data_IF_368846174694
#
_entry.id   IF_368846174694
#
_cell.length_a   1.000
_cell.length_b   1.000
_cell.length_c   1.000
_cell.angle_alpha   90.00
_cell.angle_beta   90.00
_cell.angle_gamma   90.00
#
_symmetry.space_group_name_H-M   'P 1'
#
loop_
_entity.id
_entity.type
_entity.pdbx_description
1 polymer ?
#
# COMPACT_ATOMS: atom_id res chain seq x y z
N UNK A 1 -9.56 10.34 14.24
CA UNK A 1 -7.89 10.33 13.88
C UNK A 1 -6.89 10.67 14.52
N UNK A 2 -6.01 9.87 14.49
CA UNK A 2 -4.42 9.59 15.67
C UNK A 2 -3.66 10.13 15.01
N UNK A 3 -2.95 11.57 15.49
CA UNK A 3 -1.24 11.73 14.55
C UNK A 3 -0.71 11.49 16.02
N UNK A 4 1.02 11.11 15.01
CA UNK A 4 2.22 10.77 15.54
C UNK A 4 2.75 11.53 15.01
N UNK A 5 3.99 12.79 15.31
CA UNK A 5 5.02 13.01 14.88
C UNK A 5 6.62 12.34 15.01
N UNK A 6 7.03 11.47 14.40
CA UNK A 6 8.32 11.04 14.74
C UNK A 6 9.54 11.88 14.45
N UNK A 7 10.24 11.64 15.58
CA UNK A 7 11.65 12.44 15.54
C UNK A 7 12.57 11.34 15.20
N UNK A 8 12.58 10.24 15.17
CA UNK A 8 13.77 9.27 14.90
C UNK A 8 13.54 8.85 13.61
N UNK A 9 14.53 8.03 13.06
CA UNK A 9 14.86 7.20 11.90
C UNK A 9 13.99 6.24 12.25
N UNK A 10 13.70 5.39 10.57
CA UNK A 10 13.00 3.91 10.41
C UNK A 10 13.44 3.11 11.62
N UNK A 11 14.77 2.87 11.86
CA UNK A 11 15.37 2.03 12.73
C UNK A 11 15.15 1.89 13.93
N UNK A 12 14.85 2.96 14.49
CA UNK A 12 14.69 3.29 15.84
C UNK A 12 13.52 3.58 16.47
N UNK A 13 12.54 3.58 15.33
CA UNK A 13 10.78 3.74 15.60
C UNK A 13 9.96 2.87 16.56
N UNK A 14 10.72 1.41 16.35
CA UNK A 14 10.21 0.86 17.52
C UNK A 14 11.03 0.79 19.31
N UNK A 15 12.33 1.11 18.81
CA UNK A 15 13.32 1.31 19.70
C UNK A 15 12.99 2.53 20.65
N UNK A 16 12.89 3.94 20.17
CA UNK A 16 12.09 4.48 20.50
C UNK A 16 10.62 4.92 20.66
N UNK A 17 10.12 3.76 21.01
CA UNK A 17 8.70 3.86 21.79
C UNK A 17 7.41 4.20 20.82
N UNK A 18 7.46 4.41 19.58
CA UNK A 18 6.52 4.31 18.68
C UNK A 18 6.18 3.83 18.52
N UNK A 19 4.13 3.40 18.89
CA UNK A 19 3.56 2.61 19.39
C UNK A 19 2.47 2.61 17.99
N UNK A 20 1.90 1.99 17.34
CA UNK A 20 0.49 1.69 16.31
C UNK A 20 -0.47 1.73 16.73
N UNK A 21 -2.02 2.35 16.65
CA UNK A 21 -3.34 2.14 16.84
C UNK A 21 -3.73 0.04 16.90
N UNK A 22 -3.21 -0.26 15.72
CA UNK A 22 -3.81 -1.42 15.76
C UNK A 22 -3.32 -2.58 16.88
N UNK A 23 -2.40 -2.26 17.21
CA UNK A 23 -1.50 -2.92 18.96
C UNK A 23 -1.94 -2.00 19.70
N UNK A 24 -2.78 -0.92 19.65
CA UNK A 24 -2.82 0.00 21.33
C UNK A 24 -4.46 -0.30 21.45
N UNK A 25 -5.27 -1.37 20.72
CA UNK A 25 -6.68 -1.73 21.18
C UNK A 25 -6.21 -2.63 22.38
N UNK A 26 -7.65 -2.21 23.05
CA UNK A 26 -7.53 -3.16 24.49
C UNK A 26 -7.27 -4.80 23.92
N UNK A 27 -8.20 -4.88 22.61
CA UNK A 27 -7.58 -6.35 22.16
C UNK A 27 -6.94 -6.38 21.31
N UNK A 28 -5.60 -6.49 21.38
CA UNK A 28 -4.29 -6.65 19.95
C UNK A 28 -5.08 -7.20 18.45
N UNK A 29 -4.97 -6.65 17.52
CA UNK A 29 -5.42 -6.34 16.12
C UNK A 29 -4.49 -7.14 16.18
N UNK A 30 -4.13 -8.46 15.15
CA UNK A 30 -3.24 -9.18 14.36
C UNK A 30 -3.21 -8.66 13.26
N UNK A 31 -2.29 -8.46 12.94
CA UNK A 31 -2.23 -7.88 11.01
C UNK A 31 -1.95 -9.30 10.63
N UNK A 32 -2.62 -9.69 9.43
CA UNK A 32 -2.46 -10.87 8.61
C UNK A 32 -1.51 -10.18 7.27
N UNK A 33 -2.13 -8.87 6.87
CA UNK A 33 -1.86 -8.59 5.68
C UNK A 33 -1.65 -6.61 5.61
N UNK A 34 -0.64 -6.70 5.47
CA UNK A 34 0.26 -4.44 5.30
C UNK A 34 0.04 -4.53 3.77
N UNK A 35 -0.85 -4.36 3.47
CA UNK A 35 -0.74 -3.26 1.79
C UNK A 35 0.16 -2.11 2.28
N UNK A 36 1.41 -2.22 1.61
CA UNK A 36 2.00 -0.52 1.66
C UNK A 36 2.06 0.01 -0.09
N UNK A 37 1.61 0.97 -0.24
CA UNK A 37 1.47 2.00 -0.99
C UNK A 37 2.51 2.66 -1.24
N UNK A 38 3.41 2.88 -1.79
CA UNK A 38 4.67 3.71 -2.15
C UNK A 38 3.94 4.87 -2.91
N UNK A 39 4.48 6.41 -2.69
CA UNK A 39 4.09 7.61 -3.15
C UNK A 39 5.04 8.73 -2.86
N UNK A 40 5.09 9.45 -4.28
CA UNK A 40 5.90 10.47 -4.19
C UNK A 40 5.12 11.69 -4.69
N UNK A 41 4.66 12.35 -6.04
CA UNK A 41 4.17 13.01 -6.28
C UNK A 41 3.04 12.87 -7.18
N UNK A 42 2.62 11.74 -7.63
CA UNK A 42 1.54 11.15 -8.13
C UNK A 42 0.01 12.26 -7.61
N UNK A 43 -0.37 12.16 -8.70
CA UNK A 43 -2.37 12.81 -7.87
C UNK A 43 -3.04 12.13 -7.43
N UNK A 44 -4.45 12.84 -7.43
CA UNK A 44 -5.48 12.05 -6.54
C UNK A 44 -6.19 11.13 -7.59
N UNK A 45 -5.47 11.04 -9.02
CA UNK A 45 -6.34 9.84 -9.84
C UNK A 45 -5.38 8.86 -9.56
N UNK A 46 -4.62 8.65 -9.62
CA UNK A 46 -3.37 7.66 -9.55
C UNK A 46 -3.76 6.94 -8.27
N UNK A 47 -3.45 7.93 -7.27
CA UNK A 47 -4.18 6.98 -5.80
C UNK A 47 -5.45 6.78 -5.23
N UNK A 48 -6.15 7.32 -6.57
CA UNK A 48 -7.40 7.19 -6.17
C UNK A 48 -7.82 5.83 -6.63
N UNK A 49 -7.03 5.18 -8.17
CA UNK A 49 -7.07 3.97 -8.68
C UNK A 49 -6.46 2.45 -7.79
N UNK A 50 -5.44 3.32 -7.31
CA UNK A 50 -4.40 2.17 -6.30
C UNK A 50 -5.83 1.54 -5.37
N UNK A 51 -6.00 2.76 -4.46
CA UNK A 51 -7.05 2.42 -3.17
C UNK A 51 -8.34 1.72 -3.74
N UNK A 52 -8.93 2.43 -4.79
CA UNK A 52 -9.99 1.39 -5.56
C UNK A 52 -9.83 0.46 -5.42
N UNK A 53 -8.88 -0.26 -5.81
CA UNK A 53 -8.53 -1.44 -5.94
C UNK A 53 -8.70 -2.49 -4.79
N UNK A 54 -7.61 -1.38 -4.16
CA UNK A 54 -7.27 -2.13 -2.31
C UNK A 54 -8.67 -2.25 -1.72
N UNK A 55 -9.44 -1.32 -1.84
CA UNK A 55 -10.75 -1.37 -1.24
C UNK A 55 -11.77 -2.34 -1.62
N UNK A 56 -11.57 -2.66 -3.16
CA UNK A 56 -12.24 -4.06 -4.03
C UNK A 56 -12.05 -5.15 -3.02
N UNK A 57 -10.55 -5.63 -3.27
CA UNK A 57 -9.84 -6.81 -2.91
C UNK A 57 -10.20 -6.50 -1.07
N UNK A 58 -10.18 -5.87 -0.24
CA UNK A 58 -10.37 -6.44 1.35
C UNK A 58 -11.97 -6.70 1.20
N UNK A 59 -13.08 -5.95 0.50
CA UNK A 59 -14.36 -6.23 0.68
C UNK A 59 -14.46 -7.76 -0.23
N UNK A 60 -13.59 -8.34 -1.55
CA UNK A 60 -13.41 -9.51 -1.66
C UNK A 60 -13.16 -10.29 -0.36
N UNK A 61 -12.24 -10.38 0.59
CA UNK A 61 -12.09 -10.63 1.43
C UNK A 61 -13.00 -11.12 2.82
N UNK A 62 -13.80 -9.91 2.74
CA UNK A 62 -14.72 -9.63 3.75
C UNK A 62 -15.99 -10.58 3.22
N UNK A 63 -16.03 -10.67 1.58
CA UNK A 63 -17.44 -11.62 1.33
C UNK A 63 -17.35 -12.82 1.44
N UNK A 64 -15.69 -13.28 2.11
CA UNK A 64 -15.42 -14.96 1.81
C UNK A 64 -16.45 -15.83 2.94
N UNK A 65 -17.66 -16.92 2.57
CA UNK A 65 -18.12 -17.71 3.66
C UNK A 65 -17.55 -19.00 4.30
N UNK A 66 -16.65 -19.55 3.38
CA UNK A 66 -15.69 -21.00 3.38
C UNK A 66 -14.14 -20.76 3.68
N UNK A 67 -14.12 -19.65 4.09
CA UNK A 67 -12.40 -19.67 4.25
C UNK A 67 -12.02 -18.85 5.89
N UNK A 68 -11.43 -20.55 6.25
CA UNK A 68 -10.26 -19.93 7.93
C UNK A 68 -10.15 -18.66 8.17
N UNK A 69 -9.42 -17.85 7.14
CA UNK A 69 -8.50 -16.83 7.77
C UNK A 69 -9.74 -15.47 7.52
N UNK A 70 -10.56 -15.66 6.33
CA UNK A 70 -11.42 -14.44 5.53
C UNK A 70 -12.73 -14.78 5.65
N UNK A 71 -13.69 -13.52 5.88
CA UNK A 71 -14.72 -13.16 6.20
C UNK A 71 -15.62 -12.30 6.87
N UNK A 72 -16.14 -12.51 7.44
CA UNK A 72 -16.69 -11.02 8.44
C UNK A 72 -15.68 -10.21 9.45
N UNK A 73 -15.28 -9.02 9.26
CA UNK A 73 -14.48 -8.43 10.23
C UNK A 73 -12.85 -8.28 9.79
N UNK A 74 -12.51 -9.05 8.32
CA UNK A 74 -11.45 -9.16 7.60
C UNK A 74 -10.77 -7.99 7.46
N UNK A 75 -11.26 -7.01 7.39
CA UNK A 75 -10.55 -5.33 7.25
C UNK A 75 -9.94 -4.79 8.79
N UNK A 76 -10.03 -6.01 9.92
CA UNK A 76 -9.03 -5.99 10.56
C UNK A 76 -7.88 -6.42 10.77
N UNK A 77 -7.99 -7.08 10.26
CA UNK A 77 -6.55 -8.16 10.17
C UNK A 77 -5.76 -7.20 8.85
N UNK A 78 -6.50 -6.72 8.15
CA UNK A 78 -5.94 -6.29 7.22
C UNK A 78 -5.24 -4.42 7.43
N UNK A 79 -3.85 -3.78 7.19
CA UNK A 79 -3.55 -2.40 7.19
C UNK A 79 -3.40 -2.01 5.65
N UNK A 80 -3.54 -1.03 5.56
CA UNK A 80 -3.59 0.12 4.20
C UNK A 80 -2.78 1.17 4.49
N UNK A 81 -1.19 0.79 4.70
CA UNK A 81 -0.29 1.75 4.51
C UNK A 81 -0.22 2.36 3.28
N UNK A 82 0.34 3.76 3.42
CA UNK A 82 0.84 5.11 2.29
C UNK A 82 1.64 5.70 3.25
N UNK A 83 3.03 5.61 1.73
CA UNK A 83 4.14 5.90 2.25
C UNK A 83 4.41 6.89 1.58
N UNK A 84 4.37 8.45 2.42
CA UNK A 84 4.88 9.69 0.53
C UNK A 84 5.88 10.15 1.11
N UNK A 85 6.60 10.31 0.16
CA UNK A 85 8.04 10.71 0.32
C UNK A 85 9.01 12.27 0.17
N UNK A 86 7.98 12.81 1.07
CA UNK A 86 8.66 14.17 1.12
C UNK A 86 7.18 15.12 1.57
N UNK A 87 7.51 15.86 2.63
CA UNK A 87 5.85 16.81 2.87
C UNK A 87 5.99 17.60 1.60
N UNK A 88 6.79 18.50 0.92
CA UNK A 88 6.86 19.29 -0.04
C UNK A 88 6.39 18.78 -1.28
N UNK A 89 6.50 17.18 -1.32
CA UNK A 89 6.88 17.08 -2.57
C UNK A 89 5.18 16.13 -3.25
N UNK A 90 4.68 16.04 -2.12
CA UNK A 90 3.09 14.79 -2.06
C UNK A 90 2.34 16.19 -2.99
N UNK A 91 1.35 15.91 -3.62
CA UNK A 91 0.28 16.99 -5.08
C UNK A 91 -0.78 17.13 -3.95
N UNK A 92 -1.26 18.23 -3.88
CA UNK A 92 -2.41 18.76 -3.18
C UNK A 92 -3.34 18.35 -3.57
N UNK A 93 -3.85 17.72 -4.94
CA UNK A 93 -4.99 17.26 -4.95
C UNK A 93 -5.04 15.61 -4.23
N UNK A 94 -4.05 14.90 -3.98
CA UNK A 94 -3.75 13.37 -3.57
C UNK A 94 -3.70 13.75 -1.94
N UNK A 95 -3.40 15.14 -1.09
CA UNK A 95 -3.96 15.79 0.10
C UNK A 95 -4.77 15.44 0.30
N UNK A 96 -5.65 16.23 -0.61
CA UNK A 96 -6.64 16.86 -0.36
C UNK A 96 -7.82 14.92 -0.40
N UNK A 97 -7.84 14.53 -1.04
CA UNK A 97 -8.40 12.87 -1.14
C UNK A 97 -7.99 12.60 0.18
N UNK A 98 -6.82 12.15 0.30
CA UNK A 98 -6.45 11.63 1.88
C UNK A 98 -7.23 12.16 3.34
N UNK A 99 -7.41 14.06 2.86
CA UNK A 99 -8.23 14.77 3.86
C UNK A 99 -9.48 14.19 3.87
N UNK A 100 -9.95 14.27 2.50
CA UNK A 100 -11.75 13.95 2.00
C UNK A 100 -11.69 12.25 2.83
N UNK A 101 -10.73 11.60 3.24
CA UNK A 101 -11.01 9.81 3.29
C UNK A 101 -10.59 10.05 5.46
N UNK A 102 -10.31 11.11 5.49
CA UNK A 102 -10.17 11.19 6.79
C UNK A 102 -8.30 10.90 7.71
N UNK A 103 -7.86 10.75 6.94
CA UNK A 103 -6.48 10.09 6.93
C UNK A 103 -5.58 10.92 6.75
N UNK A 104 -5.54 12.25 6.67
CA UNK A 104 -4.91 13.27 7.10
C UNK A 104 -5.35 14.89 7.16
N UNK A 105 -4.59 15.71 7.56
CA UNK A 105 -5.42 17.03 8.43
C UNK A 105 -4.34 17.84 8.35
N UNK A 106 -4.73 18.91 7.73
CA UNK A 106 -3.59 20.04 7.47
C UNK A 106 -3.62 20.82 8.31
N UNK A 107 -2.75 21.35 8.88
CA UNK A 107 -2.12 22.15 10.16
C UNK A 107 -1.43 21.43 11.25
N UNK A 108 -1.79 19.87 11.04
CA UNK A 108 -1.23 19.17 12.49
C UNK A 108 0.39 18.69 12.17
N UNK A 109 0.79 18.92 11.06
CA UNK A 109 2.26 18.31 10.64
C UNK A 109 3.30 19.68 10.70
N UNK A 110 4.21 19.59 12.07
CA UNK A 110 4.88 20.38 12.61
C UNK A 110 6.57 20.03 12.32
N UNK A 111 7.72 20.89 12.01
CA UNK A 111 8.74 20.28 10.97
C UNK A 111 9.73 20.09 12.52
N UNK A 112 9.50 20.61 14.30
CA UNK A 112 9.69 20.00 15.29
C UNK A 112 8.93 19.80 16.29
N UNK A 113 9.43 18.87 17.13
CA UNK A 113 8.68 18.71 18.23
C UNK A 113 9.78 19.11 19.52
N UNK A 114 9.58 19.79 19.85
CA UNK A 114 10.52 20.32 21.30
C UNK A 114 11.77 20.66 20.20
N UNK A 115 13.05 20.16 20.79
CA UNK A 115 14.29 20.27 20.03
C UNK A 115 14.59 19.63 18.96
N UNK A 116 13.73 18.68 18.55
CA UNK A 116 13.96 17.30 17.90
C UNK A 116 13.54 17.92 16.45
N UNK A 117 14.27 17.97 15.04
CA UNK A 117 13.49 17.79 14.06
C UNK A 117 12.68 16.55 13.66
N UNK A 118 11.38 16.72 13.17
CA UNK A 118 10.25 15.44 12.77
C UNK A 118 11.21 14.79 11.31
N UNK A 119 11.15 13.50 11.21
CA UNK A 119 11.81 12.46 10.53
C UNK A 119 10.22 12.05 9.38
N UNK A 120 9.14 11.93 10.24
CA UNK A 120 7.57 11.49 9.29
C UNK A 120 6.66 11.84 10.02
N UNK A 121 5.74 11.96 9.72
CA UNK A 121 4.28 12.14 10.45
C UNK A 121 3.47 11.08 10.03
N UNK A 122 3.04 10.37 11.18
CA UNK A 122 2.09 8.96 10.79
C UNK A 122 0.73 10.05 11.24
N UNK A 123 0.03 9.22 10.41
CA UNK A 123 -1.94 9.36 10.07
C UNK A 123 -2.77 8.03 10.69
N UNK A 124 -3.43 8.01 11.78
CA UNK A 124 -4.10 6.49 11.88
C UNK A 124 -5.35 6.93 11.80
N UNK A 125 -6.41 6.36 11.18
CA UNK A 125 -7.85 6.00 10.71
C UNK A 125 -8.18 5.16 10.33
N UNK A 126 -9.47 4.50 10.65
CA UNK A 126 -9.95 3.76 9.82
C UNK A 126 -11.64 4.43 9.35
N UNK A 127 -11.23 4.32 8.06
CA UNK A 127 -11.80 4.92 6.88
C UNK A 127 -13.28 4.22 6.83
N UNK A 128 -14.15 5.15 6.47
CA UNK A 128 -15.63 4.30 6.02
C UNK A 128 -15.86 5.36 4.72
N UNK A 129 -15.08 6.04 4.16
CA UNK A 129 -15.08 6.15 2.81
C UNK A 129 -14.54 5.44 1.67
N UNK A 130 -15.31 5.24 0.81
CA UNK A 130 -14.39 4.56 -0.53
C UNK A 130 -14.52 5.09 -1.93
N UNK A 131 -13.54 4.80 -2.77
CA UNK A 131 -13.81 5.52 -4.13
C UNK A 131 -14.74 4.71 -5.39
N UNK A 132 -15.76 5.54 -4.95
CA UNK A 132 -16.76 5.08 -5.79
C UNK A 132 -16.57 4.74 -7.71
N UNK A 133 -15.87 5.91 -8.29
CA UNK A 133 -15.48 6.04 -9.59
C UNK A 133 -14.57 7.01 -10.04
N UNK A 134 -13.54 6.54 -10.78
CA UNK A 134 -12.54 7.78 -11.20
C UNK A 134 -12.25 7.53 -12.55
N UNK A 135 -12.62 8.89 -13.04
CA UNK A 135 -12.59 9.45 -14.21
C UNK A 135 -11.89 10.80 -14.20
N UNK A 136 -11.72 11.72 -14.86
CA UNK A 136 -11.37 13.10 -14.67
C UNK A 136 -11.32 13.38 -13.13
N UNK A 137 -12.35 13.26 -12.49
CA UNK A 137 -12.33 13.19 -11.26
C UNK A 137 -12.88 12.42 -10.35
N UNK A 138 -12.38 12.10 -8.76
CA UNK A 138 -12.40 11.15 -7.80
C UNK A 138 -13.80 11.34 -7.40
N UNK A 139 -15.13 10.19 -7.53
CA UNK A 139 -15.97 10.43 -6.32
C UNK A 139 -15.62 9.51 -5.48
N UNK A 140 -16.34 10.13 -4.13
CA UNK A 140 -16.11 9.32 -2.90
C UNK A 140 -17.62 8.73 -2.44
N UNK A 141 -18.01 7.52 -1.88
CA UNK A 141 -19.31 7.26 -0.90
C UNK A 141 -18.51 6.37 0.10
N UNK A 142 -19.73 6.62 0.75
CA UNK A 142 -20.35 6.02 2.46
C UNK A 142 -20.99 5.03 2.71
N UNK A 143 -21.27 4.58 1.31
CA UNK A 143 -22.88 3.62 0.93
C UNK A 143 -21.97 2.05 0.67
N UNK A 144 -22.53 1.55 1.55
CA UNK A 144 -22.61 0.07 1.85
C UNK A 144 -20.68 -0.54 1.81
N UNK A 145 -19.80 -0.11 2.34
CA UNK A 145 -18.27 0.41 2.65
C UNK A 145 -18.09 -0.75 3.65
N UNK A 146 -17.16 -1.54 3.22
CA UNK A 146 -16.10 -2.36 4.76
C UNK A 146 -15.43 -1.13 5.26
N UNK A 147 -15.09 -1.11 5.95
CA UNK A 147 -13.54 -0.33 6.67
C UNK A 147 -12.61 -0.71 6.93
N UNK A 148 -11.97 0.40 5.97
CA UNK A 148 -10.84 -0.03 5.68
C UNK A 148 -9.80 0.97 6.90
N UNK A 149 -8.77 0.00 7.53
CA UNK A 149 -7.69 0.67 8.52
C UNK A 149 -6.61 1.13 7.58
N UNK A 150 -6.63 2.65 7.90
CA UNK A 150 -5.10 3.05 7.05
C UNK A 150 -4.16 4.05 7.84
N UNK A 151 -3.20 3.79 7.62
CA UNK A 151 -1.91 4.32 7.73
C UNK A 151 -0.88 5.13 7.09
N UNK A 152 -0.93 6.58 7.14
CA UNK A 152 -0.66 7.10 6.44
C UNK A 152 0.75 8.00 6.77
N UNK A 153 1.84 7.33 6.64
CA UNK A 153 3.60 7.72 6.81
C UNK A 153 3.66 9.09 5.71
N UNK A 154 3.90 10.34 5.98
CA UNK A 154 3.94 11.03 5.24
C UNK A 154 5.34 11.85 6.07
N UNK A 155 6.93 11.24 4.67
CA UNK A 155 8.04 11.98 5.11
C UNK A 155 8.68 13.20 5.46
N UNK A 156 9.19 14.07 6.22
CA UNK A 156 9.65 15.24 6.06
C UNK A 156 10.28 15.20 5.06
N UNK A 157 11.16 14.96 4.53
CA UNK A 157 12.42 14.54 3.04
C UNK A 157 12.39 13.83 2.56
N UNK A 158 12.30 13.98 0.73
CA UNK A 158 12.55 13.23 -0.01
C UNK A 158 13.72 12.36 -0.10
N UNK A 159 13.62 11.15 0.39
CA UNK A 159 14.62 10.33 0.58
C UNK A 159 15.04 9.22 -0.28
N UNK A 160 13.90 8.88 -1.43
CA UNK A 160 13.55 8.16 -2.85
C UNK A 160 13.07 6.97 -2.08
N UNK A 161 12.88 6.02 -3.03
CA UNK A 161 11.53 4.39 -3.01
C UNK A 161 12.14 3.52 -2.08
N UNK A 162 13.41 3.47 -2.31
CA UNK A 162 14.48 2.78 -1.11
C UNK A 162 14.03 3.04 -0.02
N UNK A 163 14.49 4.42 0.87
CA UNK A 163 14.29 5.21 1.88
C UNK A 163 12.59 4.88 2.54
N UNK A 164 12.13 4.86 1.75
CA UNK A 164 10.27 4.72 1.61
C UNK A 164 10.16 2.88 2.06
N UNK A 165 10.23 2.26 1.65
CA UNK A 165 10.50 0.79 2.10
C UNK A 165 11.19 0.20 3.28
N UNK A 166 12.45 1.34 3.70
CA UNK A 166 13.08 0.88 5.37
C UNK A 166 12.16 1.90 5.82
N UNK A 167 10.99 2.28 5.68
CA UNK A 167 10.18 2.87 6.61
C UNK A 167 8.89 2.33 7.15
N UNK A 168 8.58 1.17 5.93
CA UNK A 168 7.51 -0.05 6.02
C UNK A 168 8.46 -1.10 6.80
N UNK A 169 9.38 -1.36 6.24
CA UNK A 169 9.98 -2.61 7.40
C UNK A 169 10.76 -3.04 8.35
N UNK A 170 11.60 -1.51 8.47
CA UNK A 170 12.74 -1.12 9.54
C UNK A 170 11.57 -0.88 11.20
N UNK A 171 10.61 0.10 10.31
CA UNK A 171 9.49 0.86 11.42
C UNK A 171 8.58 -0.01 11.32
N UNK A 172 7.27 0.07 10.54
CA UNK A 172 5.97 0.08 10.66
C UNK A 172 5.65 -1.61 11.24
N UNK A 173 6.33 -2.49 10.26
CA UNK A 173 6.96 -3.87 10.12
C UNK A 173 6.97 -4.38 11.71
N UNK A 174 7.80 -3.82 12.14
CA UNK A 174 8.54 -3.77 13.47
C UNK A 174 7.69 -3.80 14.32
N UNK A 175 6.11 -3.26 14.29
CA UNK A 175 5.16 -2.81 15.16
C UNK A 175 3.97 -3.81 15.10
N UNK A 176 4.01 -3.61 13.70
CA UNK A 176 2.41 -4.13 13.06
C UNK A 176 2.54 -6.04 13.33
N UNK A 177 3.83 -6.16 12.56
CA UNK A 177 4.29 -7.54 12.89
C UNK A 177 3.24 -8.28 11.70
N UNK A 178 3.76 -7.73 10.91
CA UNK A 178 2.53 -8.42 9.84
C UNK A 178 2.71 -9.77 9.09
N UNK A 179 1.81 -10.92 9.10
CA UNK A 179 2.06 -12.60 8.53
C UNK A 179 2.78 -12.11 7.40
N UNK A 180 1.84 -11.18 6.17
CA UNK A 180 2.54 -10.60 4.54
C UNK A 180 2.25 -9.72 4.53
N UNK A 181 3.53 -8.90 3.73
CA UNK A 181 3.51 -7.26 3.30
C UNK A 181 3.55 -7.20 1.90
N UNK A 182 2.76 -6.58 0.95
CA UNK A 182 2.20 -6.53 -0.29
C UNK A 182 2.51 -5.18 -0.69
N UNK A 183 3.81 -4.70 -1.41
CA UNK A 183 4.30 -3.11 -1.75
C UNK A 183 3.34 -2.96 -2.90
N UNK A 184 2.56 -1.83 -3.34
CA UNK A 184 2.25 -1.20 -4.37
C UNK A 184 2.69 0.05 -4.37
N UNK A 185 3.19 0.22 -6.21
CA UNK A 185 3.26 1.72 -6.52
C UNK A 185 1.96 2.39 -6.39
N UNK A 186 1.95 3.68 -6.23
CA UNK A 186 0.55 4.62 -6.51
C UNK A 186 0.80 4.69 -8.10
N UNK A 187 -0.87 4.47 -8.29
CA UNK A 187 -0.98 4.41 -9.84
C UNK A 187 -0.78 3.00 -10.17
N UNK A 188 -0.50 1.87 -9.62
CA UNK A 188 -1.26 0.42 -9.44
C UNK A 188 -2.42 0.06 -9.41
N UNK A 189 -3.40 -0.32 -10.26
CA UNK A 189 -4.73 -0.91 -9.91
C UNK A 189 -4.85 -2.22 -9.50
N UNK A 190 -4.96 -2.76 -8.67
CA UNK A 190 -4.93 -4.43 -8.19
C UNK A 190 -6.36 -4.78 -8.72
N UNK A 191 -6.28 -6.11 -9.35
CA UNK A 191 -7.39 -7.10 -9.78
C UNK A 191 -8.52 -7.04 -8.82
N UNK A 192 -9.91 -6.96 -8.63
CA UNK A 192 -10.51 -7.80 -7.27
C UNK A 192 -10.10 -8.62 -7.00
N UNK A 193 -9.60 -9.94 -6.73
CA UNK A 193 -9.32 -10.71 -6.31
C UNK A 193 -8.09 -10.89 -5.91
N UNK A 194 -6.75 -10.15 -6.33
CA UNK A 194 -5.54 -10.24 -6.86
C UNK A 194 -4.40 -10.22 -5.34
N UNK A 195 -4.83 -9.90 -4.46
CA UNK A 195 -4.36 -9.93 -2.71
C UNK A 195 -4.91 -10.96 -2.29
N UNK A 196 -6.07 -11.70 -2.36
CA UNK A 196 -6.47 -12.71 -2.29
C UNK A 196 -5.69 -14.13 -2.69
N UNK A 197 -4.93 -14.15 -3.80
CA UNK A 197 -4.58 -14.91 -4.36
C UNK A 197 -2.72 -14.72 -4.01
N UNK A 198 -2.61 -13.63 -4.00
CA UNK A 198 -0.72 -13.33 -3.32
C UNK A 198 -1.03 -14.52 -2.06
N UNK A 199 -1.86 -13.99 -1.12
CA UNK A 199 -1.88 -14.40 0.14
C UNK A 199 -2.19 -15.61 0.32
N UNK A 200 -3.12 -16.24 -0.77
CA UNK A 200 -2.83 -18.03 -0.75
C UNK A 200 -2.10 -18.55 -1.10
N UNK A 201 -0.97 -18.42 -1.79
CA UNK A 201 0.53 -18.92 -1.80
C UNK A 201 0.96 -19.07 -1.02
N UNK A 202 1.35 -17.83 0.02
CA UNK A 202 1.67 -18.06 1.36
C UNK A 202 1.07 -18.64 2.36
N UNK A 203 0.15 -18.64 2.52
CA UNK A 203 -1.37 -19.55 3.19
C UNK A 203 -0.69 -21.31 2.77
N UNK A 204 -0.82 -21.33 1.47
CA UNK A 204 -0.48 -22.80 1.09
C UNK A 204 0.77 -23.43 1.03
N UNK A 205 2.19 -22.63 1.30
CA UNK A 205 3.83 -23.14 1.49
C UNK A 205 4.47 -22.16 2.20
N UNK A 206 4.53 -22.69 3.51
CA UNK A 206 5.03 -21.85 4.18
C UNK A 206 6.71 -21.65 4.04
N UNK A 207 7.46 -22.68 2.94
CA UNK A 207 8.58 -21.97 2.35
C UNK A 207 8.68 -20.69 1.16
N UNK A 208 7.47 -20.19 1.12
CA UNK A 208 6.99 -19.55 0.18
C UNK A 208 7.35 -17.80 0.53
N UNK A 209 8.79 -17.17 0.69
CA UNK A 209 9.23 -15.99 1.39
C UNK A 209 8.50 -15.17 0.09
N UNK A 210 8.04 -14.73 -1.09
CA UNK A 210 7.78 -14.29 -1.78
C UNK A 210 6.88 -14.69 -3.02
N UNK A 211 5.43 -13.88 -3.61
CA UNK A 211 4.97 -13.94 -4.65
C UNK A 211 4.72 -12.87 -5.55
N UNK A 212 4.48 -12.70 -6.70
CA UNK A 212 4.71 -11.44 -7.70
C UNK A 212 3.28 -11.83 -8.34
N UNK A 213 2.42 -10.51 -8.87
CA UNK A 213 1.47 -10.38 -9.69
C UNK A 213 1.99 -10.05 -10.89
N UNK A 214 0.60 -10.64 -12.14
CA UNK A 214 0.66 -9.75 -13.58
C UNK A 214 1.06 -8.74 -13.56
N UNK A 215 1.87 -7.34 -14.14
CA UNK A 215 1.15 -6.20 -14.36
C UNK A 215 0.83 -6.24 -15.32
N UNK A 216 -0.08 -5.17 -16.20
CA UNK A 216 -0.34 -4.59 -17.42
C UNK A 216 -0.29 -3.30 -17.46
N UNK A 217 -0.25 -2.77 -18.30
CA UNK A 217 -0.36 -1.23 -18.81
C UNK A 217 -1.92 -1.00 -19.24
N UNK A 218 -2.41 0.11 -18.32
CA UNK A 218 -3.85 0.35 -18.72
C UNK A 218 -4.30 0.76 -19.94
N UNK A 219 -4.49 0.12 -20.99
CA UNK A 219 -4.61 0.39 -22.13
C UNK A 219 -5.96 0.66 -22.56
N UNK A 220 -6.53 1.49 -23.22
CA UNK A 220 -7.67 1.84 -24.07
C UNK A 220 -7.63 0.82 -24.94
N UNK A 221 -8.82 0.29 -25.35
CA UNK A 221 -8.35 -0.70 -27.06
C UNK A 221 -7.94 -0.45 -27.94
N UNK A 222 -8.48 1.18 -28.26
CA UNK A 222 -8.43 1.83 -29.24
C UNK A 222 -6.47 2.48 -29.71
N UNK A 223 -6.42 2.50 -28.64
CA UNK A 223 -4.71 2.46 -28.14
C UNK A 223 -4.05 1.76 -28.76
N UNK A 224 -4.43 0.38 -28.08
CA UNK A 224 -3.37 -1.18 -28.57
C UNK A 224 -3.45 -0.86 -30.05
N UNK A 225 -4.29 -0.50 -30.89
CA UNK A 225 -4.07 -0.74 -32.42
C UNK A 225 -3.65 0.50 -32.76
N UNK A 226 -3.83 1.45 -32.41
CA UNK A 226 -3.03 2.80 -33.09
C UNK A 226 -2.04 3.17 -32.62
N UNK A 227 -1.17 2.77 -31.50
CA UNK A 227 0.40 3.31 -30.67
C UNK A 227 1.27 1.72 -30.73
N UNK A 228 2.30 1.89 -31.90
CA UNK A 228 2.66 0.59 -31.90
C UNK A 228 3.79 1.03 -31.02
N UNK A 229 4.45 2.17 -30.18
CA UNK A 229 5.40 1.55 -29.42
C UNK A 229 4.07 1.40 -28.04
N UNK A 230 3.63 1.66 -27.61
CA UNK A 230 2.55 1.31 -27.05
C UNK A 230 2.17 -0.49 -26.51
N UNK A 231 1.90 -0.85 -27.95
CA UNK A 231 1.93 -2.17 -28.28
C UNK A 231 3.47 -3.17 -27.83
N UNK A 232 4.38 -2.28 -28.66
CA UNK A 232 5.83 -2.77 -28.08
C UNK A 232 5.89 -3.32 -26.86
N UNK A 233 5.71 -2.17 -25.86
CA UNK A 233 6.23 -1.72 -24.62
C UNK A 233 5.55 -3.31 -23.82
N UNK A 234 4.04 -3.30 -24.23
CA UNK A 234 3.22 -4.05 -23.69
C UNK A 234 3.55 -5.61 -23.97
N UNK A 235 3.82 -5.85 -25.17
CA UNK A 235 4.55 -7.16 -25.63
C UNK A 235 5.73 -7.51 -24.58
N UNK A 236 6.61 -6.58 -24.61
CA UNK A 236 8.26 -7.13 -24.11
C UNK A 236 7.49 -7.56 -22.69
N UNK A 237 6.83 -6.20 -21.94
CA UNK A 237 6.42 -6.80 -20.48
C UNK A 237 5.91 -8.28 -20.54
N UNK A 238 5.32 -8.47 -21.19
CA UNK A 238 4.19 -9.92 -21.28
C UNK A 238 5.07 -11.02 -21.38
N UNK A 239 5.88 -10.74 -22.46
CA UNK A 239 6.52 -11.90 -22.90
C UNK A 239 7.57 -12.16 -22.02
N UNK A 240 8.41 -11.31 -21.50
CA UNK A 240 9.27 -11.46 -20.29
C UNK A 240 8.70 -12.08 -19.31
N UNK A 241 7.59 -11.66 -19.08
CA UNK A 241 6.87 -12.23 -17.58
C UNK A 241 6.47 -13.82 -17.43
N UNK A 242 6.00 -13.89 -19.14
CA UNK A 242 6.00 -15.79 -19.35
C UNK A 242 6.84 -16.41 -19.44
N UNK A 243 8.23 -15.84 -20.07
CA UNK A 243 9.33 -16.74 -20.03
C UNK A 243 10.11 -16.43 -17.94
N UNK A 244 10.70 -15.33 -18.20
CA UNK A 244 11.57 -15.27 -16.69
C UNK A 244 10.33 -15.78 -15.41
N UNK A 245 9.03 -15.10 -14.75
CA UNK A 245 8.45 -15.65 -14.13
C UNK A 245 8.32 -17.24 -13.38
N UNK A 246 7.61 -18.06 -14.62
CA UNK A 246 7.61 -19.28 -14.66
C UNK A 246 9.11 -20.27 -13.95
N UNK A 247 10.22 -19.48 -14.64
CA UNK A 247 11.56 -20.14 -14.78
C UNK A 247 11.82 -19.63 -13.20
N UNK A 248 12.18 -18.53 -12.72
CA UNK A 248 12.11 -18.03 -11.81
C UNK A 248 11.50 -18.87 -10.48
N UNK A 249 10.00 -19.24 -10.67
CA UNK A 249 9.51 -20.12 -9.95
C UNK A 249 10.29 -21.21 -9.87
N UNK A 250 10.23 -22.23 -10.93
CA UNK A 250 11.06 -23.46 -10.93
C UNK A 250 12.26 -23.67 -9.97
N UNK A 251 13.05 -22.66 -10.15
CA UNK A 251 13.94 -22.47 -9.47
C UNK A 251 14.43 -22.14 -8.03
N UNK A 252 13.17 -21.33 -8.23
CA UNK A 252 13.79 -21.07 -6.23
C UNK A 252 14.03 -19.54 -6.58
N UNK A 253 14.40 -19.08 -7.31
CA UNK A 253 15.16 -17.36 -7.35
C UNK A 253 14.09 -16.71 -8.08
N UNK A 254 14.32 -15.55 -7.49
CA UNK A 254 13.86 -14.21 -7.81
C UNK A 254 14.92 -13.33 -8.88
N UNK A 255 14.82 -13.67 -9.91
CA UNK A 255 16.12 -12.50 -10.78
C UNK A 255 15.42 -10.84 -11.01
N UNK A 256 15.32 -10.09 -9.75
CA UNK A 256 15.55 -8.63 -10.02
C UNK A 256 16.54 -8.21 -9.87
N UNK A 257 17.01 -6.91 -10.37
CA UNK A 257 17.51 -6.13 -10.37
C UNK A 257 16.85 -5.24 -9.00
N UNK A 258 17.75 -4.67 -8.10
CA UNK A 258 17.11 -4.31 -6.94
C UNK A 258 16.37 -3.47 -6.45
N UNK A 259 15.39 -3.54 -7.15
CA UNK A 259 14.19 -2.96 -7.16
C UNK A 259 12.18 -3.34 -6.79
N UNK A 260 12.27 -4.59 -6.98
CA UNK A 260 10.96 -5.10 -6.79
C UNK A 260 10.95 -6.05 -5.53
N UNK A 261 12.14 -6.61 -4.89
CA UNK A 261 12.12 -6.90 -3.41
C UNK A 261 13.50 -6.43 -2.74
N UNK A 262 12.70 -6.06 -1.87
CA UNK A 262 13.90 -4.85 -0.54
C UNK A 262 13.38 -5.76 0.76
N UNK A 263 13.90 -6.90 0.94
CA UNK A 263 13.81 -7.72 1.94
C UNK A 263 14.96 -8.82 1.68
N UNK A 264 16.33 -8.28 2.06
CA UNK A 264 17.15 -8.99 3.20
C UNK A 264 17.07 -8.77 3.93
#
# INVERSE_FOLDING_TARGET
>A
MRYTAVTCGPSNFWRDGYILRPIHYPQRRHTEMMVVITMYNEDDILLARTLKGVFKNIKHLESKTSSRMWGKDSWKKIVVCIVSDGRSKINERAQALLASMGVYQEGLAKSRIDDKKVKAHMYEYTTRVRVSSVTDTVKLTTEKVVPVQMLFCLKETNAKKINSHRWCFEAISQVLEPNIVVLLDCGTQPSGKSLYHLWKEFDRDPQVAGACGEIKASLKKRQMLTNPLVYAQNFEYKISNILDKPTESVFGFISVLPGAFFGL
#
